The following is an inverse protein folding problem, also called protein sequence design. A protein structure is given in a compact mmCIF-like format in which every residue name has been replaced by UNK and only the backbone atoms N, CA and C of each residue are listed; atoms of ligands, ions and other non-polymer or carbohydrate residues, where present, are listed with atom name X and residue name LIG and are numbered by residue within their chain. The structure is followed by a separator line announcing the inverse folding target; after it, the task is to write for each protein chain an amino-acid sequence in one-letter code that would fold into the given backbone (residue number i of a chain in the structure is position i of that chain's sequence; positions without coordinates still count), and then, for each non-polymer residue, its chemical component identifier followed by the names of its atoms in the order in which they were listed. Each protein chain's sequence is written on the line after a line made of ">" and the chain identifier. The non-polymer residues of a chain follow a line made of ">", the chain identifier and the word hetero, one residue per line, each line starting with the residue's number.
data_IF_030025598664
#
_entry.id   IF_030025598664
#
_cell.length_a   1.000
_cell.length_b   1.000
_cell.length_c   1.000
_cell.angle_alpha   90.00
_cell.angle_beta   90.00
_cell.angle_gamma   90.00
#
_symmetry.space_group_name_H-M   'P 1'
#
loop_
_entity.id
_entity.type
_entity.pdbx_description
1 polymer ?
#
# COMPACT_ATOMS: atom_id res chain seq x y z
N UNK A 1 12.75 23.75 55.85
CA UNK A 1 11.38 22.98 55.28
C UNK A 1 10.53 24.03 54.71
N UNK A 2 10.35 25.80 54.74
CA UNK A 2 9.12 26.38 54.46
C UNK A 2 9.68 26.56 52.63
N UNK A 3 11.24 26.91 52.37
CA UNK A 3 11.13 26.90 51.11
C UNK A 3 11.21 25.45 49.97
N UNK A 4 11.26 24.51 50.74
CA UNK A 4 11.37 23.25 49.86
C UNK A 4 9.34 22.57 49.52
N UNK A 5 8.87 22.85 51.16
CA UNK A 5 7.15 23.39 50.53
C UNK A 5 6.79 24.55 49.34
N UNK A 6 7.33 25.44 49.23
CA UNK A 6 6.96 26.66 48.27
C UNK A 6 7.40 25.67 47.06
N UNK A 7 8.81 25.15 46.63
CA UNK A 7 9.55 24.41 45.51
C UNK A 7 8.35 23.18 45.01
N UNK A 8 7.94 22.90 45.52
CA UNK A 8 7.19 21.33 45.82
C UNK A 8 5.64 22.45 45.01
N UNK A 9 5.32 23.01 45.84
CA UNK A 9 3.68 23.91 45.21
C UNK A 9 4.09 24.18 43.79
N UNK A 10 5.32 25.09 43.44
CA UNK A 10 5.62 25.74 42.16
C UNK A 10 5.70 24.74 41.15
N UNK A 11 6.44 23.35 41.58
CA UNK A 11 6.20 22.55 40.69
C UNK A 11 5.05 21.72 40.30
N UNK A 12 4.50 21.09 41.42
CA UNK A 12 2.93 21.17 41.07
C UNK A 12 1.86 21.85 40.67
N UNK A 13 2.05 23.22 40.62
CA UNK A 13 1.14 24.28 39.68
C UNK A 13 1.57 24.18 38.02
N UNK A 14 3.03 23.67 37.87
CA UNK A 14 3.52 23.84 36.91
C UNK A 14 3.18 22.07 35.78
N UNK A 15 3.06 21.42 36.80
CA UNK A 15 2.40 19.69 36.21
C UNK A 15 1.09 19.84 35.79
N UNK A 16 0.53 20.79 36.55
CA UNK A 16 -1.22 20.52 36.44
C UNK A 16 -1.92 21.78 35.21
N UNK A 17 -0.63 22.87 35.24
CA UNK A 17 -0.71 23.55 33.67
C UNK A 17 -0.93 22.83 32.43
N UNK A 18 0.66 22.06 32.62
CA UNK A 18 0.61 21.49 31.28
C UNK A 18 -0.60 19.96 31.02
N UNK A 19 -1.35 19.36 31.88
CA UNK A 19 -2.09 18.50 31.91
C UNK A 19 -3.51 18.70 31.32
N UNK A 20 -3.62 20.35 31.54
CA UNK A 20 -5.16 21.21 31.40
C UNK A 20 -4.49 21.18 29.41
N UNK A 21 -3.67 22.21 29.45
CA UNK A 21 -3.26 22.52 28.04
C UNK A 21 -3.51 21.14 27.23
N UNK A 22 -3.16 20.19 27.02
CA UNK A 22 -2.75 18.90 26.40
C UNK A 22 -4.17 18.28 26.74
N UNK A 23 -5.15 18.23 27.56
CA UNK A 23 -6.90 18.13 27.58
C UNK A 23 -7.57 19.64 26.62
N UNK A 24 -7.30 20.28 26.62
CA UNK A 24 -7.76 21.36 25.36
C UNK A 24 -7.54 21.00 24.12
N UNK A 25 -6.52 20.36 23.96
CA UNK A 25 -5.83 20.58 22.57
C UNK A 25 -6.29 19.05 22.28
N UNK A 26 -6.34 18.30 22.72
CA UNK A 26 -7.06 16.81 22.73
C UNK A 26 -8.27 17.02 21.88
N UNK A 27 -9.32 17.79 22.80
CA UNK A 27 -10.63 18.07 22.35
C UNK A 27 -10.64 19.03 21.13
N UNK A 28 -10.04 19.56 20.84
CA UNK A 28 -9.53 20.41 19.30
C UNK A 28 -9.22 19.62 18.47
N UNK A 29 -8.36 19.34 18.68
CA UNK A 29 -8.07 17.85 17.73
C UNK A 29 -9.09 17.04 17.46
N UNK A 30 -9.83 16.08 17.95
CA UNK A 30 -11.27 15.60 17.78
C UNK A 30 -12.28 16.54 17.21
N UNK A 31 -12.49 17.79 17.58
CA UNK A 31 -13.09 18.43 16.84
C UNK A 31 -13.11 18.67 15.96
N UNK A 32 -11.86 18.75 14.74
CA UNK A 32 -11.53 19.34 13.63
C UNK A 32 -11.73 17.56 12.93
N UNK A 33 -10.92 16.87 13.42
CA UNK A 33 -11.25 15.03 12.97
C UNK A 33 -12.65 15.32 12.26
N UNK A 34 -13.66 15.41 13.56
CA UNK A 34 -14.94 15.02 13.26
C UNK A 34 -16.08 15.79 12.13
N UNK A 35 -15.36 16.86 12.07
CA UNK A 35 -15.99 17.92 11.54
C UNK A 35 -15.66 17.40 10.16
N UNK A 36 -14.50 16.83 9.73
CA UNK A 36 -13.31 16.51 8.63
C UNK A 36 -13.70 15.08 8.36
N UNK A 37 -14.72 14.51 9.10
CA UNK A 37 -14.82 12.94 8.81
C UNK A 37 -16.68 13.76 8.52
N UNK A 38 -17.93 14.31 8.23
CA UNK A 38 -18.72 14.82 8.45
C UNK A 38 -18.53 15.38 6.90
N UNK A 39 -18.00 16.15 6.64
CA UNK A 39 -17.10 16.22 5.42
C UNK A 39 -17.32 15.18 4.16
N UNK A 40 -15.98 14.39 4.38
CA UNK A 40 -16.17 13.02 3.89
C UNK A 40 -17.07 12.19 3.51
N UNK A 41 -17.87 12.20 4.49
CA UNK A 41 -18.76 11.66 4.31
C UNK A 41 -20.41 12.33 3.06
N UNK A 42 -19.91 13.62 3.14
CA UNK A 42 -20.43 14.41 2.06
C UNK A 42 -19.96 14.19 0.67
N UNK A 43 -18.77 13.45 0.75
CA UNK A 43 -17.91 14.14 -0.86
C UNK A 43 -17.01 15.14 -0.79
N UNK A 44 -17.19 16.15 0.52
CA UNK A 44 -16.15 17.26 0.03
C UNK A 44 -14.68 17.22 0.74
N UNK A 45 -14.26 16.67 -0.08
CA UNK A 45 -13.21 15.50 0.20
C UNK A 45 -12.58 17.35 0.14
N UNK A 46 -12.33 18.24 -0.32
CA UNK A 46 -11.28 19.43 -0.30
C UNK A 46 -11.73 20.24 0.91
N UNK A 47 -12.94 20.09 1.46
CA UNK A 47 -13.25 20.81 2.99
C UNK A 47 -13.02 19.98 4.21
N UNK A 48 -12.97 18.56 3.86
CA UNK A 48 -12.76 17.25 4.92
C UNK A 48 -11.25 17.66 4.50
N UNK A 49 -10.31 18.20 3.78
CA UNK A 49 -8.87 17.64 4.06
C UNK A 49 -8.15 19.50 4.18
N UNK A 50 -9.68 20.18 4.45
CA UNK A 50 -9.23 21.39 5.25
C UNK A 50 -9.15 21.35 7.15
N UNK A 51 -10.24 20.31 7.36
CA UNK A 51 -10.64 20.30 8.70
C UNK A 51 -9.46 18.85 8.48
N UNK A 52 -9.12 18.53 8.26
CA UNK A 52 -7.79 16.92 8.57
C UNK A 52 -6.60 17.83 9.14
N UNK A 53 -6.24 18.69 8.12
CA UNK A 53 -4.89 20.19 8.02
C UNK A 53 -5.00 20.62 9.40
N UNK A 54 -6.14 21.32 9.75
CA UNK A 54 -6.43 22.28 11.27
C UNK A 54 -6.51 21.37 12.30
N UNK A 55 -6.43 19.96 12.28
CA UNK A 55 -6.64 19.10 13.44
C UNK A 55 -4.71 18.95 13.97
N UNK A 56 -4.35 18.56 12.73
CA UNK A 56 -3.17 18.29 12.67
C UNK A 56 -1.71 19.47 12.88
N UNK A 57 -2.42 20.99 13.10
CA UNK A 57 -2.49 22.35 13.63
C UNK A 57 -2.06 21.79 14.96
N UNK A 58 -2.95 21.26 15.71
CA UNK A 58 -3.06 20.99 17.08
C UNK A 58 -2.56 19.98 17.71
N UNK A 59 -2.39 18.65 16.89
CA UNK A 59 -1.89 18.08 17.24
C UNK A 59 -0.58 16.91 15.68
N UNK A 60 0.26 17.82 15.54
CA UNK A 60 0.99 16.58 14.44
C UNK A 60 0.86 15.31 14.46
N UNK A 61 1.25 14.49 15.52
CA UNK A 61 1.31 13.84 15.14
C UNK A 61 -0.41 12.47 15.60
N UNK A 62 -1.18 12.99 15.35
CA UNK A 62 -2.82 12.42 15.15
C UNK A 62 -2.66 11.54 13.86
N UNK A 63 -2.74 10.29 15.01
CA UNK A 63 -2.63 9.07 13.35
C UNK A 63 -4.28 8.66 12.78
N UNK A 64 -5.25 9.95 13.53
CA UNK A 64 -6.71 9.80 12.70
C UNK A 64 -6.65 11.02 11.79
N UNK A 65 -5.97 11.99 12.33
CA UNK A 65 -5.91 13.25 11.03
C UNK A 65 -5.06 12.71 9.96
N UNK A 66 -3.96 12.17 10.18
CA UNK A 66 -2.90 11.96 9.62
C UNK A 66 -3.70 11.10 8.21
N UNK A 67 -4.19 10.10 8.64
CA UNK A 67 -4.51 8.79 7.98
C UNK A 67 -6.08 9.19 7.20
N UNK A 68 -6.81 9.98 7.82
CA UNK A 68 -8.31 11.12 7.04
C UNK A 68 -7.70 11.69 6.18
N UNK A 69 -6.82 12.56 6.54
CA UNK A 69 -6.04 13.23 5.34
C UNK A 69 -5.65 12.67 4.50
N UNK A 70 -4.73 11.48 4.28
CA UNK A 70 -4.35 10.60 3.29
C UNK A 70 -5.50 10.32 2.41
N UNK A 71 -6.88 9.45 3.35
CA UNK A 71 -7.94 9.26 3.02
C UNK A 71 -8.75 10.32 1.38
N UNK A 72 -8.72 11.78 2.06
CA UNK A 72 -9.46 13.07 1.44
C UNK A 72 -8.55 12.96 0.20
N UNK A 73 -7.39 12.92 0.54
CA UNK A 73 -5.98 13.19 -0.73
C UNK A 73 -6.47 12.48 -2.07
N UNK A 74 -6.64 10.98 -1.75
CA UNK A 74 -6.78 10.12 -2.06
C UNK A 74 -7.98 10.09 -3.44
N UNK A 75 -8.91 10.98 -2.96
CA UNK A 75 -10.13 10.62 -2.94
C UNK A 75 -10.03 11.92 -4.15
N UNK A 76 -9.27 13.09 -4.40
CA UNK A 76 -8.73 14.37 -4.96
C UNK A 76 -7.63 13.71 -5.83
N UNK A 77 -7.46 12.55 -6.41
CA UNK A 77 -6.44 12.18 -6.93
C UNK A 77 -5.01 12.56 -6.85
N UNK A 78 -4.89 12.94 -5.61
CA UNK A 78 -3.57 13.96 -4.85
C UNK A 78 -2.67 12.82 -4.43
N UNK A 79 -2.33 11.88 -5.30
CA UNK A 79 -2.17 10.29 -5.24
C UNK A 79 -0.47 10.58 -4.38
N UNK A 80 0.49 11.34 -5.05
CA UNK A 80 1.96 11.93 -4.35
C UNK A 80 1.56 11.96 -2.77
N UNK A 81 0.55 13.15 -2.68
CA UNK A 81 0.62 13.83 -0.93
C UNK A 81 -0.43 12.87 -0.69
N UNK A 82 -1.09 12.06 -1.01
CA UNK A 82 -1.61 10.78 0.29
C UNK A 82 -0.76 9.80 0.13
N UNK A 83 -0.01 9.74 -0.56
CA UNK A 83 1.11 8.27 -0.11
C UNK A 83 2.14 9.10 0.79
N UNK A 84 2.04 10.24 0.80
CA UNK A 84 3.42 10.69 2.10
C UNK A 84 2.22 10.55 3.30
N UNK A 85 1.32 10.81 3.08
CA UNK A 85 0.57 10.71 4.31
C UNK A 85 0.60 9.48 5.06
N UNK A 86 0.23 8.35 4.26
CA UNK A 86 0.26 7.25 4.59
C UNK A 86 1.74 6.46 4.61
N UNK A 87 2.91 7.43 4.70
CA UNK A 87 4.12 6.71 4.75
C UNK A 87 4.67 7.44 6.18
N UNK A 88 3.85 8.27 6.60
CA UNK A 88 4.61 9.34 7.61
C UNK A 88 4.07 8.31 8.31
N UNK A 89 2.64 7.74 8.44
CA UNK A 89 1.85 6.55 9.72
C UNK A 89 2.50 4.78 9.29
N UNK A 90 3.20 4.29 7.86
CA UNK A 90 3.98 3.38 8.13
C UNK A 90 5.30 3.72 9.34
N UNK A 91 5.74 4.34 9.18
CA UNK A 91 6.77 4.74 9.88
C UNK A 91 6.76 4.89 11.33
N UNK A 92 5.90 4.89 11.72
CA UNK A 92 4.99 4.63 12.97
C UNK A 92 4.56 3.21 13.65
N UNK A 93 4.92 2.04 12.75
CA UNK A 93 4.43 0.55 12.48
C UNK A 93 4.77 0.10 13.88
N UNK A 94 5.93 0.14 14.53
CA UNK A 94 5.67 -0.20 15.79
C UNK A 94 4.67 -0.66 16.92
N UNK A 95 4.47 0.92 16.92
CA UNK A 95 4.06 1.37 18.13
C UNK A 95 2.38 1.08 17.48
N UNK A 96 2.02 1.17 16.44
CA UNK A 96 0.83 0.81 16.21
C UNK A 96 0.39 -0.67 16.49
N UNK A 97 1.56 -1.41 16.30
CA UNK A 97 1.26 -2.77 16.50
C UNK A 97 0.93 -3.47 17.70
N UNK A 98 1.59 -2.22 18.71
CA UNK A 98 1.33 -2.92 20.39
C UNK A 98 -0.16 -2.92 20.63
N UNK A 99 -1.22 -2.14 19.64
CA UNK A 99 -2.66 -2.57 20.19
C UNK A 99 -3.81 -3.22 18.86
N UNK A 100 -4.76 -3.80 19.15
CA UNK A 100 -5.23 -4.65 17.88
C UNK A 100 -6.18 -3.43 17.00
N UNK A 101 -6.33 -2.37 17.40
CA UNK A 101 -6.61 -1.29 16.88
C UNK A 101 -5.99 -0.13 16.17
N UNK A 102 -4.53 -0.72 16.47
CA UNK A 102 -3.42 -0.03 15.57
C UNK A 102 -3.56 -1.36 14.61
N UNK A 103 -3.13 -2.19 14.64
CA UNK A 103 -2.80 -3.22 13.72
C UNK A 103 -3.80 -2.83 11.97
N UNK A 104 -5.09 -2.99 13.06
CA UNK A 104 -6.58 -2.84 11.75
C UNK A 104 -6.11 -1.61 10.70
N UNK A 105 -5.69 -0.80 11.82
CA UNK A 105 -5.13 0.67 10.98
C UNK A 105 -4.07 0.69 9.86
N UNK A 106 -3.35 -0.30 10.16
CA UNK A 106 -2.43 -0.48 9.76
C UNK A 106 -2.02 -1.26 8.66
N UNK A 107 -3.54 -2.30 9.11
CA UNK A 107 -3.59 -3.03 7.55
C UNK A 107 -4.39 -1.89 5.95
N UNK A 108 -5.42 -0.94 7.02
CA UNK A 108 -5.81 -0.21 6.03
C UNK A 108 -5.09 1.00 5.15
N UNK A 109 -4.14 1.30 5.83
CA UNK A 109 -2.84 2.42 5.34
C UNK A 109 -2.02 1.33 4.24
N UNK A 110 -1.40 0.09 4.52
CA UNK A 110 -1.09 -0.72 3.12
C UNK A 110 -1.77 -1.05 2.47
N UNK A 111 -3.17 -1.42 2.92
CA UNK A 111 -3.89 -1.16 1.40
C UNK A 111 -4.14 -0.17 0.87
N UNK A 112 -4.48 0.82 1.12
CA UNK A 112 -4.68 2.01 0.51
C UNK A 112 -2.82 2.96 -0.18
N UNK A 113 -2.04 2.19 0.49
CA UNK A 113 -0.84 2.24 -0.54
C UNK A 113 -0.52 1.14 -1.46
N UNK A 114 -1.30 0.45 -1.43
CA UNK A 114 -1.30 -0.49 -2.37
C UNK A 114 -2.39 -0.08 -3.92
N UNK A 115 -3.24 0.62 -3.60
CA UNK A 115 -4.06 1.45 -4.35
C UNK A 115 -3.66 2.60 -5.06
N UNK A 116 -3.05 3.05 -4.22
CA UNK A 116 -1.95 4.51 -4.45
C UNK A 116 -1.07 3.89 -5.76
N UNK A 117 -0.26 2.78 -5.30
CA UNK A 117 0.62 2.30 -6.60
C UNK A 117 -0.02 1.65 -7.88
N UNK A 118 -1.08 1.06 -7.34
CA UNK A 118 -2.04 0.67 -8.35
C UNK A 118 -2.32 1.68 -9.79
N UNK A 119 -2.73 2.73 -9.34
CA UNK A 119 -3.22 3.68 -9.72
C UNK A 119 -2.27 4.15 -10.84
N UNK A 120 -0.97 4.00 -9.92
CA UNK A 120 0.11 4.64 -10.70
C UNK A 120 1.03 3.62 -11.21
N UNK A 121 0.36 2.39 -12.04
CA UNK A 121 1.08 1.86 -12.42
C UNK A 121 1.94 0.72 -11.72
N UNK A 122 2.37 0.72 -10.36
CA UNK A 122 3.71 0.71 -10.12
C UNK A 122 3.29 -0.50 -9.43
N UNK A 123 2.84 -1.52 -10.05
CA UNK A 123 2.33 -3.00 -9.72
C UNK A 123 3.09 -3.85 -8.59
N UNK A 124 4.69 -3.84 -8.96
CA UNK A 124 5.39 -4.73 -7.74
C UNK A 124 5.18 -3.91 -6.54
N UNK A 125 5.10 -2.87 -6.46
CA UNK A 125 5.22 -1.91 -4.91
C UNK A 125 3.97 -2.04 -4.88
N UNK A 126 2.82 -2.23 -5.72
CA UNK A 126 1.34 -2.52 -4.80
C UNK A 126 1.07 -3.68 -4.25
N UNK A 127 2.14 -5.07 -5.01
CA UNK A 127 1.62 -6.10 -4.59
C UNK A 127 2.19 -6.43 -3.35
N UNK A 128 3.99 -6.12 -2.98
CA UNK A 128 4.37 -5.44 -1.47
C UNK A 128 3.46 -4.98 -0.29
N UNK A 129 2.46 -3.99 -1.13
CA UNK A 129 1.63 -2.92 0.09
C UNK A 129 0.35 -3.67 0.07
N UNK A 130 0.14 -4.73 -0.46
CA UNK A 130 -0.97 -5.39 -0.26
C UNK A 130 -0.64 -6.96 0.38
N UNK A 131 0.29 -7.33 -0.01
CA UNK A 131 1.03 -8.49 0.98
C UNK A 131 1.64 -8.21 2.81
N UNK A 132 1.82 -6.35 2.87
CA UNK A 132 1.39 -5.96 4.06
C UNK A 132 0.65 -5.74 4.72
N UNK A 133 -0.51 -5.46 4.44
CA UNK A 133 -1.91 -5.28 5.02
C UNK A 133 -2.46 -6.54 5.20
N UNK A 134 -2.01 -7.68 4.22
CA UNK A 134 -2.45 -9.29 4.29
C UNK A 134 -2.10 -9.94 5.77
N UNK A 135 -0.54 -9.62 6.29
CA UNK A 135 0.04 -10.30 7.03
C UNK A 135 -0.68 -9.50 8.24
N UNK A 136 -1.15 -8.64 8.24
CA UNK A 136 -2.02 -8.08 9.73
C UNK A 136 -3.06 -8.21 9.56
N UNK A 137 -3.90 -8.53 8.42
CA UNK A 137 -5.70 -7.99 8.40
C UNK A 137 -5.93 -9.60 7.13
N UNK A 138 -5.94 -11.12 7.61
CA UNK A 138 -5.37 -12.12 6.72
C UNK A 138 -6.97 -12.06 6.24
N UNK A 139 -8.28 -11.56 6.61
CA UNK A 139 -9.48 -11.73 6.17
C UNK A 139 -9.92 -10.65 5.20
N UNK A 140 -9.21 -9.62 5.02
CA UNK A 140 -9.34 -8.58 3.87
C UNK A 140 -9.73 -9.18 2.25
N UNK A 141 -10.95 -9.82 1.93
CA UNK A 141 -11.69 -10.16 0.60
C UNK A 141 -11.11 -8.96 -0.20
N UNK A 142 -11.16 -7.95 0.04
CA UNK A 142 -10.92 -6.57 -1.11
C UNK A 142 -9.23 -6.38 -1.56
N UNK A 143 -8.77 -6.48 -0.40
CA UNK A 143 -7.21 -6.77 -0.30
C UNK A 143 -6.46 -8.28 -0.89
N UNK A 144 -7.24 -9.13 -0.74
CA UNK A 144 -6.95 -10.08 -1.31
C UNK A 144 -7.22 -10.38 -3.05
N UNK A 145 -8.17 -9.72 -3.50
CA UNK A 145 -8.40 -9.22 -5.02
C UNK A 145 -7.82 -8.39 -5.65
N UNK A 146 -7.53 -7.07 -4.78
CA UNK A 146 -6.53 -6.31 -5.66
C UNK A 146 -4.91 -6.37 -5.77
N UNK A 147 -4.30 -7.61 -4.74
CA UNK A 147 -3.58 -7.94 -4.33
C UNK A 147 -3.41 -9.32 -5.65
N UNK A 148 -4.79 -10.03 -5.79
CA UNK A 148 -4.61 -10.58 -7.29
C UNK A 148 -4.20 -9.98 -8.52
N UNK A 149 -5.09 -8.88 -8.03
CA UNK A 149 -5.35 -8.38 -9.50
C UNK A 149 -3.66 -7.41 -9.78
N UNK A 150 -3.00 -7.50 -8.98
CA UNK A 150 -1.94 -6.47 -8.91
C UNK A 150 -0.86 -6.69 -9.28
N UNK A 151 -0.76 -8.32 -9.43
CA UNK A 151 0.10 -10.07 -10.20
C UNK A 151 -0.31 -9.85 -10.98
N UNK A 152 -1.10 -10.06 -11.53
CA UNK A 152 -1.81 -10.07 -13.49
C UNK A 152 -1.62 -9.08 -13.90
N UNK A 153 -1.40 -7.72 -13.22
CA UNK A 153 -0.63 -6.82 -14.07
C UNK A 153 0.62 -6.34 -14.41
N UNK A 154 1.34 -6.96 -12.84
CA UNK A 154 2.71 -6.75 -12.98
C UNK A 154 3.16 -7.91 -14.44
N UNK A 155 2.57 -9.12 -14.47
CA UNK A 155 3.29 -10.20 -14.80
C UNK A 155 2.71 -9.48 -16.18
N UNK A 156 1.46 -9.00 -16.76
CA UNK A 156 1.31 -8.47 -18.20
C UNK A 156 2.31 -7.82 -18.87
N UNK A 157 2.66 -6.80 -17.87
CA UNK A 157 3.55 -5.71 -17.89
C UNK A 157 5.07 -6.31 -18.38
N UNK A 158 5.37 -7.57 -17.54
CA UNK A 158 6.67 -7.83 -17.91
C UNK A 158 6.69 -8.71 -19.18
N UNK A 159 5.95 -9.47 -19.45
CA UNK A 159 5.41 -10.34 -20.68
C UNK A 159 5.78 -8.70 -21.99
N UNK A 160 4.89 -7.79 -21.92
CA UNK A 160 4.89 -6.73 -22.35
C UNK A 160 6.34 -6.56 -22.96
N UNK A 161 7.32 -5.84 -21.59
CA UNK A 161 8.77 -5.50 -21.97
C UNK A 161 9.57 -6.44 -22.42
N UNK A 162 9.63 -7.82 -22.16
CA UNK A 162 10.26 -9.07 -23.00
C UNK A 162 10.02 -8.92 -24.52
N UNK A 163 8.68 -8.84 -24.99
CA UNK A 163 7.95 -8.73 -26.19
C UNK A 163 8.62 -8.00 -27.12
N UNK A 164 8.67 -6.66 -26.37
CA UNK A 164 9.62 -5.41 -26.89
C UNK A 164 11.05 -5.40 -27.16
N UNK A 165 11.69 -6.09 -25.89
CA UNK A 165 13.23 -6.28 -25.88
C UNK A 165 13.24 -7.33 -27.12
N UNK A 166 12.79 -8.32 -27.49
CA UNK A 166 12.85 -9.51 -28.35
C UNK A 166 12.50 -8.46 -29.84
N UNK A 167 11.74 -7.79 -29.94
CA UNK A 167 11.17 -7.17 -31.18
C UNK A 167 12.86 -6.12 -31.38
N UNK A 168 13.10 -5.79 -30.95
CA UNK A 168 14.34 -4.95 -30.28
C UNK A 168 15.52 -5.49 -31.08
N UNK A 169 16.14 -6.30 -30.22
CA UNK A 169 16.72 -7.78 -31.07
C UNK A 169 16.40 -7.86 -32.06
N UNK A 170 15.99 -8.44 -32.74
CA UNK A 170 15.21 -8.49 -34.31
C UNK A 170 15.35 -7.24 -35.49
N UNK A 171 14.90 -6.65 -34.64
CA UNK A 171 15.30 -5.72 -35.13
C UNK A 171 16.86 -5.09 -35.81
N UNK A 172 17.32 -4.99 -34.36
CA UNK A 172 19.09 -4.62 -34.40
C UNK A 172 19.40 -6.01 -35.46
N UNK A 173 19.78 -7.23 -35.46
CA UNK A 173 19.95 -8.02 -35.63
C UNK A 173 19.94 -8.19 -37.62
N UNK A 174 18.58 -7.73 -38.11
CA UNK A 174 18.09 -7.26 -39.39
C UNK A 174 18.61 -6.04 -40.06
N UNK A 175 19.18 -5.27 -38.89
CA UNK A 175 20.21 -4.19 -39.73
C UNK A 175 21.37 -4.63 -39.71
N UNK A 176 22.04 -5.20 -38.73
CA UNK A 176 23.17 -5.74 -39.27
C UNK A 176 23.72 -6.53 -40.10
N UNK A 177 22.61 -7.47 -40.33
CA UNK A 177 22.36 -8.32 -41.94
C UNK A 177 22.32 -7.40 -43.00
N UNK A 178 21.53 -6.64 -42.97
CA UNK A 178 21.31 -5.85 -44.15
C UNK A 178 22.43 -4.60 -44.50
N UNK A 179 23.26 -4.16 -43.40
CA UNK A 179 24.76 -3.57 -43.65
C UNK A 179 25.66 -4.59 -44.17
N UNK A 180 25.61 -5.40 -44.16
CA UNK A 180 26.45 -6.71 -44.62
C UNK A 180 25.97 -6.80 -45.95
N UNK A 181 24.51 -6.83 -46.34
CA UNK A 181 23.64 -7.42 -47.71
C UNK A 181 23.96 -6.30 -48.77
N UNK A 182 23.76 -5.33 -47.83
CA UNK A 182 24.16 -3.89 -48.71
C UNK A 182 25.76 -3.98 -49.39
N UNK A 183 26.43 -4.73 -48.91
CA UNK A 183 27.88 -4.94 -50.18
C UNK A 183 27.82 -5.97 -51.04
N UNK A 184 27.01 -7.10 -51.23
CA UNK A 184 26.44 -7.63 -52.05
C UNK A 184 25.05 -7.71 -52.58
N UNK A 185 24.63 -7.03 -53.87
CA UNK A 185 23.95 -7.28 -54.92
C UNK A 185 22.40 -6.04 -54.52
N UNK A 186 22.43 -5.32 -55.40
CA UNK A 186 21.29 -4.55 -55.69
C UNK A 186 19.82 -5.60 -56.70
N UNK A 187 18.67 -5.80 -56.03
CA UNK A 187 17.71 -5.74 -56.70
C UNK A 187 16.48 -6.64 -56.25
N UNK A 188 15.35 -5.60 -55.83
CA UNK A 188 14.53 -5.74 -56.34
C UNK A 188 13.38 -6.38 -54.93
N UNK A 189 12.00 -5.93 -55.31
CA UNK A 189 10.96 -5.89 -53.90
C UNK A 189 9.88 -6.85 -54.25
N UNK A 190 8.98 -6.83 -52.38
CA UNK A 190 7.78 -7.21 -53.16
C UNK A 190 6.70 -7.34 -51.59
N UNK A 191 6.04 -7.12 -51.13
CA UNK A 191 4.87 -6.91 -50.68
C UNK A 191 4.16 -8.51 -49.77
N UNK A 192 3.92 -8.03 -48.62
CA UNK A 192 2.90 -8.56 -47.95
C UNK A 192 2.59 -8.75 -46.35
N UNK A 193 2.36 -8.50 -45.75
CA UNK A 193 1.86 -8.23 -44.36
C UNK A 193 0.44 -7.40 -43.84
N UNK A 194 -0.33 -7.26 -43.88
CA UNK A 194 -1.47 -6.98 -43.01
C UNK A 194 -2.60 -7.86 -42.50
N UNK A 195 -3.00 -8.19 -41.87
CA UNK A 195 -4.19 -8.50 -41.14
C UNK A 195 -3.93 -9.85 -40.06
N UNK A 196 -3.24 -9.29 -38.45
CA UNK A 196 -3.84 -10.48 -37.61
C UNK A 196 -4.18 -9.58 -36.07
N UNK A 197 -4.60 -8.62 -36.67
CA UNK A 197 -4.49 -7.55 -34.97
C UNK A 197 -6.03 -7.54 -34.46
N UNK A 198 -7.16 -8.00 -34.93
CA UNK A 198 -8.01 -8.28 -34.12
C UNK A 198 -8.97 -9.18 -33.92
N UNK A 199 -8.58 -10.22 -34.20
CA UNK A 199 -9.18 -11.55 -33.09
C UNK A 199 -8.53 -12.09 -31.39
N UNK A 200 -7.09 -11.20 -31.81
CA UNK A 200 -6.42 -11.46 -30.04
C UNK A 200 -7.53 -10.33 -29.22
N UNK A 201 -8.18 -9.70 -29.52
CA UNK A 201 -8.31 -9.02 -28.26
C UNK A 201 -9.72 -8.81 -27.44
N UNK A 202 -10.72 -9.70 -28.36
CA UNK A 202 -11.62 -10.28 -27.81
C UNK A 202 -11.56 -12.08 -27.11
N UNK A 203 -10.79 -12.24 -27.35
CA UNK A 203 -10.71 -13.73 -26.62
C UNK A 203 -9.47 -13.29 -24.58
N UNK A 204 -9.13 -11.93 -25.00
CA UNK A 204 -8.51 -11.97 -23.95
C UNK A 204 -9.59 -11.53 -22.24
N UNK A 205 -10.29 -10.83 -22.70
CA UNK A 205 -11.11 -10.22 -21.48
C UNK A 205 -12.18 -11.39 -20.88
N UNK A 206 -12.66 -12.59 -22.25
CA UNK A 206 -13.37 -13.68 -21.09
C UNK A 206 -12.45 -14.65 -20.56
N UNK A 207 -10.89 -14.56 -20.59
CA UNK A 207 -9.76 -15.50 -19.94
C UNK A 207 -9.47 -14.82 -18.60
N UNK A 208 -9.98 -13.23 -18.13
CA UNK A 208 -9.75 -12.45 -17.20
C UNK A 208 -10.19 -12.59 -16.11
N UNK A 209 -11.69 -13.14 -16.03
CA UNK A 209 -11.79 -13.51 -14.94
C UNK A 209 -11.79 -14.78 -13.69
N UNK A 210 -11.58 -15.88 -14.85
CA UNK A 210 -11.22 -17.34 -14.59
C UNK A 210 -10.25 -17.88 -14.05
N UNK A 211 -9.24 -16.66 -14.40
CA UNK A 211 -7.78 -16.87 -14.71
C UNK A 211 -7.46 -16.01 -13.08
N UNK A 212 -8.19 -14.54 -12.43
CA UNK A 212 -8.48 -14.00 -11.49
C UNK A 212 -8.63 -15.16 -10.40
N UNK A 213 -9.49 -15.83 -10.44
CA UNK A 213 -10.29 -16.92 -9.17
C UNK A 213 -9.15 -17.95 -9.39
N UNK A 214 -8.84 -18.88 -10.05
CA UNK A 214 -7.47 -19.49 -10.11
C UNK A 214 -6.16 -19.27 -9.50
N UNK A 215 -5.94 -18.10 -10.02
CA UNK A 215 -4.92 -17.08 -9.05
C UNK A 215 -4.89 -16.71 -7.43
N UNK A 216 -6.77 -16.45 -7.25
CA UNK A 216 -6.84 -16.05 -5.44
C UNK A 216 -6.71 -17.14 -4.58
N UNK A 217 -7.13 -18.34 -6.07
CA UNK A 217 -7.31 -19.90 -5.10
C UNK A 217 -6.08 -20.35 -4.97
N UNK A 218 -5.12 -20.10 -5.32
CA UNK A 218 -3.48 -20.52 -5.41
C UNK A 218 -2.96 -19.93 -4.20
N UNK A 219 -3.26 -18.79 -4.64
CA UNK A 219 -2.59 -17.63 -3.56
C UNK A 219 -3.02 -18.13 -2.02
N UNK A 220 -4.61 -18.21 -1.91
CA UNK A 220 -5.26 -18.57 -0.61
C UNK A 220 -4.25 -19.86 -0.49
N UNK A 221 -4.45 -20.75 -1.05
CA UNK A 221 -3.40 -22.15 -0.28
C UNK A 221 -2.50 -21.56 -0.10
N UNK A 222 -1.26 -21.09 -0.85
CA UNK A 222 0.13 -20.40 -0.51
C UNK A 222 0.43 -19.95 0.73
N UNK A 223 -0.58 -18.92 0.80
CA UNK A 223 -1.11 -18.44 2.30
C UNK A 223 -1.56 -19.66 3.40
N UNK A 224 -2.41 -20.27 2.90
CA UNK A 224 -2.41 -21.28 4.55
C UNK A 224 -1.15 -22.10 4.45
N UNK A 225 -0.78 -22.70 3.86
CA UNK A 225 0.83 -23.65 3.58
C UNK A 225 1.58 -22.51 4.72
N UNK A 226 1.62 -21.24 4.18
CA UNK A 226 2.75 -20.69 5.17
C UNK A 226 2.69 -20.07 6.09
N UNK A 227 0.71 -19.92 6.69
CA UNK A 227 0.16 -19.77 7.92
C UNK A 227 0.56 -21.33 8.86
N UNK A 228 0.38 -22.85 8.60
CA UNK A 228 0.72 -23.41 8.90
C UNK A 228 2.13 -23.86 9.25
N UNK A 229 2.98 -23.44 8.45
CA UNK A 229 4.76 -23.28 8.80
C UNK A 229 4.64 -22.74 9.84
N UNK A 230 4.25 -21.21 10.07
CA UNK A 230 4.16 -20.55 11.02
C UNK A 230 3.72 -21.08 12.51
N UNK A 231 2.58 -21.43 12.56
CA UNK A 231 1.99 -21.80 13.28
C UNK A 231 3.12 -23.37 14.09
N UNK A 232 3.51 -24.51 13.29
CA UNK A 232 4.78 -25.56 13.26
C UNK A 232 5.56 -24.77 14.22
N UNK A 233 6.40 -23.60 13.51
CA UNK A 233 7.58 -22.96 13.82
C UNK A 233 7.62 -22.81 15.40
N UNK A 234 5.83 -21.62 15.47
CA UNK A 234 5.85 -21.66 16.89
C UNK A 234 5.26 -22.27 17.90
N UNK A 235 5.09 -23.12 17.69
CA UNK A 235 4.62 -24.46 18.19
C UNK A 235 5.99 -25.22 18.67
N UNK A 236 6.56 -25.16 17.53
CA UNK A 236 8.24 -25.79 18.30
C UNK A 236 9.32 -24.79 19.29
N UNK A 237 8.84 -23.68 18.88
CA UNK A 237 9.47 -22.61 19.68
C UNK A 237 9.19 -22.89 21.20
N UNK A 238 7.89 -23.13 21.27
CA UNK A 238 6.83 -23.12 22.34
C UNK A 238 7.24 -24.47 22.84
N UNK A 239 7.54 -25.40 22.86
CA UNK A 239 8.28 -26.50 22.84
C UNK A 239 9.38 -26.42 23.61
N UNK A 240 10.15 -25.93 22.62
CA UNK A 240 11.64 -25.91 23.18
C UNK A 240 11.82 -24.74 24.43
N UNK A 241 11.29 -24.06 24.39
CA UNK A 241 11.11 -23.31 25.65
C UNK A 241 10.44 -23.48 27.02
N UNK A 242 9.71 -24.65 26.84
CA UNK A 242 8.91 -25.36 28.21
C UNK A 242 10.32 -26.54 28.35
N UNK A 243 10.58 -27.04 27.81
CA UNK A 243 12.13 -28.00 28.21
C UNK A 243 13.45 -27.26 28.36
N UNK A 244 13.57 -25.72 27.84
CA UNK A 244 14.51 -24.82 28.99
C UNK A 244 13.91 -24.86 30.08
N UNK A 245 13.13 -24.46 30.53
CA UNK A 245 12.80 -24.53 31.69
C UNK A 245 12.28 -25.32 32.70
N UNK A 246 12.60 -26.75 32.28
CA UNK A 246 12.81 -28.11 33.17
C UNK A 246 13.83 -28.61 33.71
N UNK A 247 15.08 -27.80 33.19
CA UNK A 247 16.24 -27.73 33.56
C UNK A 247 16.27 -26.46 34.49
#
# INVERSE_FOLDING_TARGET
>A
MKLIRKSIVCVAVLLSGNMLSSAFAQKAERKHVREGNELYKTEKYTEAEVAYRKSLDVNPRSIEGTYNLGNSLYKQDKLKEAAEQYQLLAGQEAKMKETPEGKARLAEIYHNMGNIRMKGKDYAQSVEAYKQSLRLNPKDDETRYNLALAQKLLRDQQNEDQSQDQKNEEKQEDKENKDQQQQQQQQKPDDQKQNKTQEEQQQNEQMSQDNAQQMLDAFLQDEKDTQEKVKKAQQQQQQRRKTEKQW
#
